data_IF_369892597563
#
_entry.id   IF_369892597563
#
_cell.length_a   1.000
_cell.length_b   1.000
_cell.length_c   1.000
_cell.angle_alpha   90.00
_cell.angle_beta   90.00
_cell.angle_gamma   90.00
#
_symmetry.space_group_name_H-M   'P 1'
#
loop_
_entity.id
_entity.type
_entity.pdbx_description
1 polymer ?
#
# COMPACT_ATOMS: atom_id res chain seq x y z
N UNK A 1 7.17 25.14 -4.15
CA UNK A 1 7.25 24.47 -5.25
C UNK A 1 8.26 24.69 -5.63
N UNK A 2 9.35 23.37 -5.36
CA UNK A 2 10.66 23.42 -6.30
C UNK A 2 10.43 23.19 -7.83
N UNK A 3 10.72 24.57 -8.66
CA UNK A 3 11.20 24.57 -10.12
C UNK A 3 11.37 23.04 -10.35
N UNK A 4 11.94 22.34 -10.03
CA UNK A 4 11.81 20.91 -10.67
C UNK A 4 10.79 19.80 -10.40
N UNK A 5 9.33 20.25 -9.60
CA UNK A 5 8.65 19.61 -8.93
C UNK A 5 7.51 20.52 -10.20
N UNK A 6 7.50 21.62 -10.65
CA UNK A 6 6.56 22.00 -11.45
C UNK A 6 6.46 21.53 -12.52
N UNK A 7 8.38 21.47 -13.14
CA UNK A 7 8.82 20.91 -14.58
C UNK A 7 8.60 19.70 -14.53
N UNK A 8 8.64 18.96 -13.34
CA UNK A 8 8.23 17.27 -13.31
C UNK A 8 6.52 16.97 -13.77
N UNK A 9 6.09 17.60 -12.83
CA UNK A 9 4.35 17.22 -13.44
C UNK A 9 3.86 18.30 -14.69
N UNK A 10 4.27 19.17 -15.32
CA UNK A 10 4.21 19.50 -16.90
C UNK A 10 4.69 18.66 -18.08
N UNK A 11 5.63 17.54 -17.32
CA UNK A 11 6.00 16.52 -18.21
C UNK A 11 5.30 15.18 -18.14
N UNK A 12 4.99 14.62 -16.66
CA UNK A 12 3.73 13.80 -16.42
C UNK A 12 2.39 14.13 -17.28
N UNK A 13 2.10 15.53 -16.65
CA UNK A 13 0.72 15.44 -17.52
C UNK A 13 0.93 15.71 -19.07
N UNK A 14 2.01 15.93 -19.61
CA UNK A 14 2.33 15.68 -21.28
C UNK A 14 2.23 14.35 -21.87
N UNK A 15 2.73 13.52 -20.61
CA UNK A 15 2.24 11.72 -20.95
C UNK A 15 1.08 11.36 -20.86
N UNK A 16 0.24 12.20 -20.53
CA UNK A 16 -1.34 12.03 -20.49
C UNK A 16 -2.17 11.92 -21.98
N UNK A 17 -1.04 12.80 -22.89
CA UNK A 17 -1.78 13.10 -23.93
C UNK A 17 -1.20 12.69 -25.48
N UNK A 18 -0.45 11.62 -24.56
CA UNK A 18 1.02 10.99 -25.83
C UNK A 18 0.30 9.35 -26.03
N UNK A 19 0.83 8.28 -27.17
CA UNK A 19 0.74 7.43 -26.75
C UNK A 19 1.86 6.80 -26.02
N UNK A 20 1.55 5.86 -25.03
CA UNK A 20 2.77 5.35 -24.33
C UNK A 20 3.65 4.71 -24.89
N UNK A 21 4.09 4.16 -26.11
CA UNK A 21 4.89 3.85 -26.69
C UNK A 21 5.61 4.21 -27.98
N UNK A 22 5.47 6.06 -27.69
CA UNK A 22 5.78 6.35 -28.82
C UNK A 22 7.36 6.62 -28.57
N UNK A 23 7.78 7.48 -29.65
CA UNK A 23 9.35 7.82 -29.73
C UNK A 23 9.45 9.55 -28.98
N UNK A 24 7.87 9.89 -28.75
CA UNK A 24 7.76 11.49 -27.66
C UNK A 24 7.97 10.78 -26.15
N UNK A 25 7.01 9.84 -26.19
CA UNK A 25 7.05 9.20 -24.59
C UNK A 25 7.99 8.79 -24.07
N UNK A 26 9.01 7.88 -24.98
CA UNK A 26 10.60 7.82 -24.23
C UNK A 26 11.17 8.89 -24.15
N UNK A 27 11.18 9.10 -24.95
CA UNK A 27 12.19 10.74 -24.26
C UNK A 27 11.67 11.75 -23.85
N UNK A 28 9.91 12.42 -23.31
CA UNK A 28 9.88 12.26 -21.85
C UNK A 28 10.03 11.64 -20.63
N UNK A 29 9.83 10.26 -20.85
CA UNK A 29 9.96 10.10 -19.29
C UNK A 29 11.39 9.50 -19.20
N UNK A 30 12.23 10.15 -19.86
CA UNK A 30 13.86 9.96 -20.05
C UNK A 30 14.26 11.44 -19.59
N UNK A 31 13.23 12.65 -19.87
CA UNK A 31 13.48 13.97 -19.26
C UNK A 31 12.98 13.91 -17.27
N UNK A 32 11.76 13.14 -17.46
CA UNK A 32 11.53 12.93 -15.67
C UNK A 32 12.38 12.24 -15.19
N UNK A 33 13.22 11.55 -15.52
CA UNK A 33 14.03 10.59 -14.77
C UNK A 33 15.33 11.82 -14.50
N UNK A 34 15.72 12.39 -15.39
CA UNK A 34 16.68 13.08 -15.22
C UNK A 34 16.62 14.11 -13.81
N UNK A 35 15.60 14.54 -13.80
CA UNK A 35 14.72 15.62 -13.41
C UNK A 35 14.22 15.05 -11.71
N UNK A 36 14.30 13.50 -11.67
CA UNK A 36 14.22 12.88 -10.57
C UNK A 36 15.51 12.83 -10.03
N UNK A 37 16.34 12.31 -10.69
CA UNK A 37 17.97 12.05 -10.11
C UNK A 37 18.50 13.78 -9.95
N UNK A 38 18.09 14.29 -10.38
CA UNK A 38 18.67 15.85 -9.79
C UNK A 38 18.26 16.68 -8.71
N UNK A 39 16.50 16.25 -8.19
CA UNK A 39 16.31 16.82 -7.63
C UNK A 39 16.74 15.60 -6.20
N UNK A 40 16.86 14.70 -6.80
CA UNK A 40 17.65 13.47 -5.43
C UNK A 40 19.16 14.14 -4.90
N UNK A 41 19.94 14.76 -5.90
CA UNK A 41 20.88 15.23 -6.02
C UNK A 41 21.02 16.52 -4.97
N UNK A 42 20.28 16.95 -5.32
CA UNK A 42 20.38 18.48 -4.56
C UNK A 42 19.74 18.46 -3.00
N UNK A 43 18.30 17.29 -2.93
CA UNK A 43 18.32 16.86 -1.60
C UNK A 43 19.00 16.20 -0.61
N UNK A 44 20.20 15.45 -1.39
CA UNK A 44 21.47 14.56 -0.67
C UNK A 44 21.76 16.13 -0.20
N UNK A 45 22.60 16.98 -1.35
CA UNK A 45 23.67 17.88 -1.06
C UNK A 45 22.74 18.80 0.40
N UNK A 46 21.80 19.16 0.35
CA UNK A 46 21.27 20.04 1.91
C UNK A 46 20.86 18.68 2.64
N UNK A 47 20.87 17.61 2.86
CA UNK A 47 21.05 16.40 3.91
C UNK A 47 22.77 16.83 4.45
N UNK A 48 23.78 16.33 3.48
CA UNK A 48 25.35 16.52 3.96
C UNK A 48 25.45 17.89 3.98
N UNK A 49 24.88 19.17 3.87
CA UNK A 49 24.87 20.14 4.35
C UNK A 49 24.66 20.33 6.45
N UNK A 50 23.76 20.30 6.33
CA UNK A 50 23.06 19.79 7.33
C UNK A 50 23.12 18.74 8.48
N UNK A 51 23.76 17.78 8.11
CA UNK A 51 24.48 16.64 8.31
C UNK A 51 26.25 17.38 8.97
N UNK A 52 26.06 18.07 8.31
CA UNK A 52 27.90 19.00 8.55
C UNK A 52 27.51 19.61 9.10
N UNK A 53 26.66 20.95 9.55
CA UNK A 53 25.78 22.22 10.15
C UNK A 53 25.93 21.49 11.81
N UNK A 54 24.97 20.32 11.88
CA UNK A 54 25.01 19.56 13.44
C UNK A 54 25.80 18.96 13.59
N UNK A 55 26.81 18.42 12.82
CA UNK A 55 28.08 17.81 13.80
C UNK A 55 29.02 19.01 14.12
N UNK A 56 29.09 20.62 13.41
CA UNK A 56 30.12 21.47 13.59
C UNK A 56 29.18 22.35 15.36
N UNK A 57 27.86 22.68 15.16
CA UNK A 57 27.25 22.55 16.45
C UNK A 57 27.08 21.89 17.67
N UNK A 58 27.57 21.00 17.34
CA UNK A 58 27.98 19.97 18.73
C UNK A 58 29.08 19.94 19.23
N UNK A 59 30.30 20.31 18.22
CA UNK A 59 31.89 20.75 18.37
C UNK A 59 31.74 21.62 19.06
N UNK A 60 31.15 22.83 18.86
CA UNK A 60 30.91 24.39 19.50
C UNK A 60 30.54 24.16 21.07
N UNK A 61 29.25 23.42 21.05
CA UNK A 61 28.41 22.96 22.62
C UNK A 61 29.41 22.48 23.72
N UNK A 62 30.05 21.61 23.06
CA UNK A 62 31.04 20.70 23.85
C UNK A 62 32.61 21.69 24.24
N UNK A 63 32.69 22.51 23.52
CA UNK A 63 34.14 23.62 23.79
C UNK A 63 32.99 24.05 24.99
N UNK A 64 32.27 24.98 24.65
CA UNK A 64 31.61 25.77 25.63
C UNK A 64 31.34 25.03 27.07
N UNK A 65 30.62 23.97 26.82
CA UNK A 65 30.66 22.98 28.39
C UNK A 65 31.77 22.89 29.11
N UNK A 66 32.87 22.83 28.25
CA UNK A 66 34.39 22.12 28.91
C UNK A 66 35.12 23.78 29.66
N UNK A 67 35.06 24.73 29.24
CA UNK A 67 35.18 26.20 29.55
C UNK A 67 34.28 26.65 30.31
N UNK A 68 33.07 25.70 30.61
CA UNK A 68 32.92 26.53 32.07
C UNK A 68 33.11 25.99 33.75
N UNK A 69 32.72 26.56 34.57
CA UNK A 69 33.25 26.33 35.84
C UNK A 69 32.10 25.42 36.63
N UNK A 70 32.60 24.05 37.08
CA UNK A 70 31.47 23.33 37.64
C UNK A 70 30.52 23.14 38.53
N UNK A 71 31.48 24.46 39.18
CA UNK A 71 30.87 24.42 41.12
C UNK A 71 30.10 25.81 40.84
N UNK A 72 29.59 26.70 39.88
CA UNK A 72 28.56 27.54 39.41
C UNK A 72 27.49 27.05 38.60
N UNK A 73 26.95 26.27 37.89
CA UNK A 73 26.60 25.58 37.36
C UNK A 73 26.21 24.22 36.68
N UNK A 74 26.22 23.37 38.06
CA UNK A 74 25.98 22.15 37.75
C UNK A 74 24.96 21.50 36.98
N UNK A 75 23.60 22.03 37.46
CA UNK A 75 22.29 21.49 36.95
C UNK A 75 22.16 21.69 35.54
N UNK A 76 22.48 23.17 35.19
CA UNK A 76 22.97 23.42 33.73
C UNK A 76 23.41 22.63 33.02
N UNK A 77 24.88 22.14 33.15
CA UNK A 77 26.13 21.40 32.65
C UNK A 77 25.47 19.81 33.02
N UNK A 78 24.57 19.49 33.59
CA UNK A 78 23.92 18.26 33.59
C UNK A 78 22.63 18.37 32.40
N UNK A 79 21.96 19.32 32.10
CA UNK A 79 21.06 19.00 31.15
C UNK A 79 21.65 19.14 30.22
N UNK A 80 22.58 19.83 29.54
CA UNK A 80 23.25 20.21 28.39
C UNK A 80 24.19 18.78 27.63
N UNK A 81 24.75 18.24 29.33
CA UNK A 81 25.42 17.13 28.86
C UNK A 81 24.63 16.22 28.43
N UNK A 82 23.20 15.97 29.10
CA UNK A 82 22.18 14.78 28.96
C UNK A 82 21.84 15.38 27.51
N UNK A 83 21.85 16.01 26.87
CA UNK A 83 21.20 16.77 25.87
C UNK A 83 21.99 16.41 24.57
N UNK A 84 23.49 16.49 24.88
CA UNK A 84 24.46 16.52 24.09
C UNK A 84 24.55 14.42 23.72
N UNK A 85 24.47 13.71 24.77
CA UNK A 85 24.50 12.45 24.69
C UNK A 85 23.20 11.72 24.11
N UNK A 86 22.33 12.62 23.80
CA UNK A 86 20.80 12.47 22.92
C UNK A 86 21.20 12.90 21.86
N UNK A 87 21.62 13.83 21.27
CA UNK A 87 21.84 14.20 19.80
C UNK A 87 23.47 14.26 19.55
N UNK A 88 24.20 13.70 20.13
CA UNK A 88 25.92 12.82 19.53
C UNK A 88 25.55 11.21 18.72
N UNK A 89 24.42 10.39 18.88
CA UNK A 89 24.64 9.76 18.50
C UNK A 89 23.68 9.41 16.74
N UNK A 90 22.82 10.40 16.96
CA UNK A 90 22.04 10.91 16.26
C UNK A 90 23.08 11.67 14.70
N UNK A 91 23.99 12.37 15.16
CA UNK A 91 25.11 13.07 13.91
C UNK A 91 25.39 12.38 13.55
N UNK A 92 26.12 11.17 14.87
CA UNK A 92 27.10 10.38 13.87
C UNK A 92 26.50 10.09 12.97
N UNK A 93 25.52 8.99 12.93
CA UNK A 93 24.07 8.08 11.94
C UNK A 93 24.10 9.22 10.84
N UNK A 94 24.24 10.56 11.01
CA UNK A 94 24.12 11.14 9.92
C UNK A 94 25.05 11.02 9.27
N UNK A 95 26.04 11.25 9.65
CA UNK A 95 27.55 11.25 9.04
C UNK A 95 28.37 9.97 7.93
N UNK A 96 27.55 9.15 8.76
CA UNK A 96 27.70 7.32 8.17
C UNK A 96 26.60 7.15 6.86
N UNK A 97 25.40 7.70 7.09
CA UNK A 97 24.51 7.76 5.93
C UNK A 97 24.68 8.43 4.84
N UNK A 98 25.86 9.90 5.39
CA UNK A 98 26.65 10.59 4.08
C UNK A 98 27.68 10.00 3.42
N UNK A 99 28.33 8.95 4.03
CA UNK A 99 29.50 8.66 3.39
C UNK A 99 29.34 7.23 2.98
N UNK A 100 27.56 6.82 2.69
CA UNK A 100 27.03 5.68 2.57
C UNK A 100 27.31 4.32 3.30
N UNK A 101 27.47 4.23 4.65
CA UNK A 101 27.72 3.55 5.70
C UNK A 101 26.37 3.20 6.19
N UNK A 102 25.68 2.14 6.60
CA UNK A 102 24.69 1.78 7.61
C UNK A 102 24.88 2.66 8.45
N UNK A 103 23.57 3.06 9.52
CA UNK A 103 23.83 3.21 10.32
C UNK A 103 23.42 2.29 11.65
N UNK A 104 24.45 2.87 13.06
CA UNK A 104 24.40 1.75 14.15
C UNK A 104 22.88 2.07 14.43
N UNK A 105 22.81 0.88 15.31
CA UNK A 105 21.61 0.67 16.11
C UNK A 105 22.36 1.88 17.56
N UNK A 106 20.78 2.59 17.65
CA UNK A 106 20.86 3.55 18.44
C UNK A 106 19.47 2.97 19.43
N UNK A 107 20.76 2.46 20.92
CA UNK A 107 19.80 2.04 22.16
C UNK A 107 19.19 2.78 23.21
N UNK A 108 18.40 2.58 22.70
CA UNK A 108 17.16 4.13 23.30
C UNK A 108 17.20 3.74 24.84
N UNK A 109 17.80 4.19 25.95
CA UNK A 109 18.10 3.86 27.58
C UNK A 109 17.24 5.13 27.69
N UNK A 110 15.72 4.37 28.20
CA UNK A 110 14.53 5.05 29.24
C UNK A 110 14.34 6.65 29.38
N UNK A 111 13.05 7.05 29.14
CA UNK A 111 12.28 7.99 29.95
C UNK A 111 12.07 9.26 29.08
N UNK A 112 10.64 9.10 28.73
CA UNK A 112 9.77 10.35 28.59
C UNK A 112 8.51 10.30 27.89
N UNK A 113 7.87 10.10 28.33
CA UNK A 113 6.41 10.16 28.40
C UNK A 113 6.01 10.51 26.85
N UNK A 114 5.86 9.90 26.14
CA UNK A 114 4.40 9.71 24.47
C UNK A 114 3.56 10.34 24.92
N UNK A 115 2.91 11.45 24.24
CA UNK A 115 1.89 12.42 23.80
C UNK A 115 1.07 11.31 22.25
N UNK A 116 0.19 10.73 22.81
CA UNK A 116 -0.69 10.16 22.01
C UNK A 116 -1.27 10.54 21.32
N UNK A 117 -1.45 10.72 19.74
CA UNK A 117 -2.00 10.81 19.05
C UNK A 117 -3.03 9.90 18.24
N UNK A 118 -4.34 9.84 19.16
CA UNK A 118 -5.27 9.04 18.63
C UNK A 118 -5.92 9.31 17.32
N UNK A 119 -6.35 8.76 16.36
CA UNK A 119 -6.61 8.69 15.08
C UNK A 119 -7.49 7.31 14.93
N UNK A 120 -8.83 6.98 14.93
CA UNK A 120 -10.15 6.04 15.13
C UNK A 120 -9.89 5.95 13.78
N UNK A 121 -10.50 5.13 13.07
CA UNK A 121 -11.35 4.18 12.87
C UNK A 121 -11.83 2.86 11.88
N UNK A 122 -12.82 2.37 11.68
CA UNK A 122 -13.67 1.80 12.56
C UNK A 122 -13.63 0.48 12.90
N UNK A 123 -14.93 0.15 13.97
CA UNK A 123 -15.57 -1.25 14.54
C UNK A 123 -15.98 -2.05 13.62
N UNK A 124 -15.32 -3.24 13.22
CA UNK A 124 -16.27 -3.80 12.69
C UNK A 124 -17.61 -4.51 13.56
N UNK A 125 -18.91 -4.02 13.09
CA UNK A 125 -19.97 -4.67 13.19
C UNK A 125 -20.08 -5.46 12.36
N UNK A 126 -20.30 -7.11 11.93
CA UNK A 126 -20.89 -7.67 13.11
C UNK A 126 -22.00 -8.54 12.30
N UNK A 127 -21.89 -9.66 11.77
CA UNK A 127 -22.83 -10.49 10.44
C UNK A 127 -21.99 -11.90 10.96
N UNK A 128 -23.33 -12.62 11.40
CA UNK A 128 -23.40 -13.77 12.15
C UNK A 128 -23.20 -14.85 9.97
N UNK A 129 -22.61 -15.39 9.80
CA UNK A 129 -22.21 -16.58 9.06
C UNK A 129 -22.58 -17.71 9.70
N UNK A 130 -23.60 -18.17 8.91
CA UNK A 130 -24.09 -20.29 9.14
C UNK A 130 -22.89 -20.77 8.73
N UNK A 131 -22.63 -21.47 9.27
CA UNK A 131 -21.76 -22.90 9.38
C UNK A 131 -22.71 -23.90 7.72
N UNK A 132 -21.79 -24.13 6.66
CA UNK A 132 -22.24 -25.47 5.98
C UNK A 132 -20.71 -25.47 5.68
N UNK A 133 -20.60 -26.92 5.10
CA UNK A 133 -19.16 -27.51 4.66
C UNK A 133 -19.32 -27.64 3.21
N UNK A 134 -17.67 -27.15 2.86
CA UNK A 134 -17.61 -27.23 1.44
C UNK A 134 -17.83 -28.62 0.55
N UNK A 135 -18.10 -28.41 -0.75
CA UNK A 135 -17.98 -29.72 -1.47
C UNK A 135 -16.87 -29.59 -2.47
N UNK A 136 -16.00 -30.93 -2.45
CA UNK A 136 -14.88 -30.88 -3.69
C UNK A 136 -15.04 -30.56 -4.85
N UNK A 137 -13.73 -29.80 -5.21
CA UNK A 137 -13.04 -29.65 -6.26
C UNK A 137 -13.84 -29.93 -7.56
N UNK A 138 -14.53 -29.15 -8.29
CA UNK A 138 -14.99 -29.49 -9.92
C UNK A 138 -14.35 -28.42 -10.62
N UNK A 139 -13.14 -29.20 -11.44
CA UNK A 139 -12.48 -28.20 -12.95
C UNK A 139 -13.50 -27.37 -13.94
N UNK A 140 -12.76 -26.43 -14.19
CA UNK A 140 -13.35 -25.13 -14.97
C UNK A 140 -13.54 -25.93 -16.60
N UNK A 141 -14.20 -25.84 -17.19
CA UNK A 141 -14.26 -26.15 -18.47
C UNK A 141 -13.25 -25.17 -19.64
N UNK A 142 -12.51 -25.61 -20.47
CA UNK A 142 -11.74 -24.75 -21.25
C UNK A 142 -12.73 -23.65 -22.34
N UNK A 143 -12.14 -22.84 -22.33
CA UNK A 143 -12.14 -21.99 -24.04
C UNK A 143 -12.87 -20.47 -23.24
N UNK A 144 -12.05 -19.84 -23.45
CA UNK A 144 -11.74 -17.91 -24.31
C UNK A 144 -10.09 -17.73 -23.21
N UNK A 145 -9.76 -17.78 -24.25
CA UNK A 145 -8.23 -16.85 -23.77
C UNK A 145 -8.51 -14.90 -23.40
N UNK A 146 -8.21 -15.36 -22.52
CA UNK A 146 -8.17 -14.08 -21.55
C UNK A 146 -7.18 -13.13 -22.55
N UNK A 147 -7.66 -11.62 -22.86
CA UNK A 147 -6.49 -10.80 -23.15
C UNK A 147 -5.25 -10.53 -22.00
N UNK A 148 -4.46 -9.97 -22.55
CA UNK A 148 -3.25 -10.28 -21.71
C UNK A 148 -2.83 -9.41 -20.41
N UNK A 149 -3.62 -9.79 -19.42
CA UNK A 149 -3.38 -9.43 -18.17
C UNK A 149 -3.10 -10.71 -16.94
N UNK A 150 -2.84 -10.34 -16.03
CA UNK A 150 -2.82 -11.86 -14.95
C UNK A 150 -3.64 -12.37 -14.51
N UNK A 151 -4.07 -13.72 -14.52
CA UNK A 151 -5.32 -14.37 -14.00
C UNK A 151 -5.27 -13.96 -12.42
N UNK A 152 -6.71 -14.07 -11.85
CA UNK A 152 -6.64 -14.45 -9.80
C UNK A 152 -5.36 -14.76 -9.25
N UNK A 153 -5.27 -16.22 -9.67
CA UNK A 153 -4.01 -17.34 -9.21
C UNK A 153 -2.39 -16.73 -9.79
N UNK A 154 -2.47 -16.56 -10.31
CA UNK A 154 -0.95 -15.48 -10.73
C UNK A 154 -0.85 -14.30 -9.97
N UNK A 155 -2.29 -13.51 -10.08
CA UNK A 155 -1.93 -12.26 -9.05
C UNK A 155 -1.82 -12.35 -7.51
N UNK A 156 -2.55 -13.33 -7.14
CA UNK A 156 -2.51 -14.43 -5.90
C UNK A 156 -1.00 -14.81 -5.29
N UNK A 157 -0.60 -15.60 -6.39
CA UNK A 157 1.39 -15.74 -6.36
C UNK A 157 1.95 -14.34 -6.22
N UNK A 158 1.65 -13.20 -7.04
CA UNK A 158 2.84 -12.32 -6.91
C UNK A 158 2.62 -11.55 -5.59
N UNK A 159 1.33 -11.71 -4.84
CA UNK A 159 1.02 -11.14 -3.78
C UNK A 159 1.80 -11.83 -2.49
N UNK A 160 1.47 -12.86 -2.39
CA UNK A 160 2.28 -13.64 -1.57
C UNK A 160 3.87 -13.55 -1.65
N UNK A 161 4.37 -13.48 -2.83
CA UNK A 161 5.67 -13.52 -3.06
C UNK A 161 6.21 -12.09 -2.68
N UNK A 162 5.23 -10.97 -2.77
CA UNK A 162 5.89 -9.65 -2.45
C UNK A 162 5.24 -9.51 -0.53
N UNK A 163 4.62 -9.88 -0.47
CA UNK A 163 4.20 -9.76 1.18
C UNK A 163 4.89 -10.69 2.33
N UNK A 164 5.51 -11.72 1.89
CA UNK A 164 5.88 -13.06 2.55
C UNK A 164 7.07 -12.79 3.67
N UNK A 165 6.85 -13.32 4.60
CA UNK A 165 7.13 -13.00 5.83
C UNK A 165 6.44 -13.16 7.54
N UNK A 166 7.38 -13.92 8.66
CA UNK A 166 6.25 -13.83 9.98
C UNK A 166 6.56 -12.08 10.19
N UNK A 167 5.38 -12.08 10.99
CA UNK A 167 5.76 -10.29 11.65
C UNK A 167 4.61 -10.56 12.76
N UNK A 168 5.14 -10.26 14.05
CA UNK A 168 4.93 -10.13 15.50
C UNK A 168 5.17 -9.28 16.25
N UNK A 169 5.00 -7.52 16.23
CA UNK A 169 5.57 -6.94 16.74
C UNK A 169 4.34 -6.57 18.42
N UNK A 170 5.10 -6.26 19.46
CA UNK A 170 4.37 -6.10 20.35
C UNK A 170 3.02 -4.76 20.78
N UNK A 171 3.35 -3.96 19.72
CA UNK A 171 2.58 -2.75 19.33
C UNK A 171 1.93 -2.90 18.34
N UNK A 172 1.82 -4.38 17.02
CA UNK A 172 0.72 -4.45 16.35
C UNK A 172 -0.63 -4.80 16.95
N UNK A 173 -1.70 -3.73 16.66
CA UNK A 173 -2.91 -4.23 16.55
C UNK A 173 -3.50 -5.33 15.58
N UNK A 174 -3.01 -5.54 14.88
CA UNK A 174 -3.36 -6.89 14.08
C UNK A 174 -2.89 -8.22 14.56
N UNK A 175 -1.84 -8.29 15.26
CA UNK A 175 -1.79 -9.75 15.75
C UNK A 175 -0.62 -10.51 15.01
N UNK A 176 -0.14 -11.44 15.30
CA UNK A 176 0.70 -12.71 14.58
C UNK A 176 0.00 -13.00 12.91
N UNK A 177 0.96 -12.23 11.94
CA UNK A 177 0.45 -12.27 10.32
C UNK A 177 2.05 -13.21 10.07
N UNK A 178 1.32 -14.00 8.91
CA UNK A 178 2.03 -14.29 7.87
C UNK A 178 1.80 -14.69 6.22
N UNK A 179 2.47 -13.76 5.35
CA UNK A 179 2.03 -13.66 4.35
C UNK A 179 0.87 -13.00 4.28
N UNK A 180 0.69 -12.27 4.70
CA UNK A 180 -0.57 -10.99 5.05
C UNK A 180 -1.87 -11.91 5.38
N UNK A 181 -1.30 -13.29 5.96
CA UNK A 181 -2.73 -13.56 6.97
C UNK A 181 -2.81 -13.75 8.00
N UNK A 182 -3.53 -12.92 8.89
CA UNK A 182 -3.69 -12.59 10.32
C UNK A 182 -4.08 -13.69 11.24
N UNK A 183 -3.56 -13.80 12.45
CA UNK A 183 -4.27 -15.29 13.53
C UNK A 183 -5.74 -15.29 13.31
N UNK A 184 -6.36 -14.28 13.51
CA UNK A 184 -8.10 -14.35 13.42
C UNK A 184 -8.02 -15.06 11.66
N UNK A 185 -8.01 -14.40 10.86
CA UNK A 185 -8.30 -14.70 9.44
C UNK A 185 -7.63 -16.32 9.43
N UNK A 186 -6.59 -16.79 10.15
CA UNK A 186 -6.33 -18.27 10.26
C UNK A 186 -7.05 -18.88 11.33
N UNK A 187 -7.56 -18.32 12.18
CA UNK A 187 -8.50 -19.23 13.27
C UNK A 187 -10.03 -19.32 12.75
N UNK A 188 -10.57 -18.20 11.92
CA UNK A 188 -11.85 -18.35 10.94
C UNK A 188 -11.47 -19.14 10.08
N UNK A 189 -10.66 -19.61 9.05
CA UNK A 189 -10.48 -20.33 8.19
C UNK A 189 -10.17 -21.83 8.77
N UNK A 190 -9.25 -22.10 9.88
CA UNK A 190 -9.78 -23.32 10.56
C UNK A 190 -10.80 -23.65 11.07
N UNK A 191 -11.43 -23.36 11.86
CA UNK A 191 -12.49 -23.22 12.17
C UNK A 191 -12.08 -23.30 14.24
N UNK A 192 -10.89 -23.01 14.22
CA UNK A 192 -10.35 -23.25 15.58
C UNK A 192 -9.62 -21.65 15.76
N UNK A 193 -9.44 -21.77 17.19
CA UNK A 193 -7.89 -20.26 17.63
C UNK A 193 -7.02 -21.20 16.90
N UNK A 194 -6.28 -20.28 15.84
CA UNK A 194 -5.40 -20.66 16.03
C UNK A 194 -3.86 -19.94 16.82
N UNK A 195 -3.04 -20.73 17.13
CA UNK A 195 -1.52 -19.77 17.94
C UNK A 195 -0.86 -19.20 17.12
N UNK A 196 0.05 -18.45 17.62
CA UNK A 196 0.93 -17.52 16.92
C UNK A 196 1.99 -18.93 16.25
N UNK A 197 2.12 -20.20 16.59
CA UNK A 197 3.48 -21.07 15.69
C UNK A 197 2.06 -21.80 14.83
N UNK A 198 0.79 -21.58 14.71
CA UNK A 198 -0.17 -21.75 13.49
C UNK A 198 0.35 -20.78 12.43
N UNK A 199 0.02 -19.57 12.65
CA UNK A 199 0.65 -18.40 11.88
C UNK A 199 1.73 -18.61 11.61
N UNK A 200 3.17 -19.04 12.27
CA UNK A 200 4.22 -18.89 11.86
C UNK A 200 4.53 -20.07 10.73
N UNK A 201 3.68 -21.14 11.07
CA UNK A 201 4.21 -21.95 10.36
C UNK A 201 2.94 -22.37 9.40
N UNK A 202 2.19 -21.44 8.69
CA UNK A 202 1.37 -20.98 7.79
C UNK A 202 2.30 -21.66 6.59
N UNK A 203 1.27 -22.21 5.62
CA UNK A 203 2.68 -23.05 4.42
C UNK A 203 2.03 -22.06 3.38
N UNK A 204 2.29 -21.39 2.20
CA UNK A 204 2.17 -20.91 1.02
C UNK A 204 0.96 -21.09 0.29
N UNK A 205 0.90 -22.63 0.37
CA UNK A 205 -0.32 -23.14 -0.41
C UNK A 205 -1.46 -22.67 0.57
N UNK A 206 -1.51 -23.36 1.88
CA UNK A 206 -2.39 -22.46 2.42
C UNK A 206 -3.09 -21.09 2.46
N UNK A 207 -2.43 -20.33 2.90
CA UNK A 207 -2.02 -18.70 2.43
C UNK A 207 -2.66 -18.70 1.29
N UNK A 208 -2.58 -19.61 0.03
CA UNK A 208 -2.69 -19.13 -1.36
C UNK A 208 -4.50 -19.86 -1.21
N UNK A 209 -5.04 -20.83 -0.98
CA UNK A 209 -6.59 -21.06 -0.37
C UNK A 209 -7.22 -20.29 0.28
N UNK A 210 -6.68 -19.42 1.06
CA UNK A 210 -7.31 -18.84 2.18
C UNK A 210 -7.63 -17.29 1.34
N UNK A 211 -6.55 -16.58 0.83
CA UNK A 211 -6.24 -15.57 -0.70
C UNK A 211 -7.66 -16.14 -1.72
N UNK A 212 -8.04 -17.07 -1.87
CA UNK A 212 -8.44 -17.89 -3.18
C UNK A 212 -10.23 -17.98 -2.69
N UNK A 213 -10.40 -18.15 -1.58
CA UNK A 213 -11.78 -18.27 -0.94
C UNK A 213 -11.85 -17.13 -0.13
N UNK A 214 -11.45 -16.32 0.18
CA UNK A 214 -11.80 -14.96 0.82
C UNK A 214 -12.50 -14.05 -0.43
N UNK A 215 -11.53 -14.11 -1.46
CA UNK A 215 -11.38 -12.38 -2.28
C UNK A 215 -11.71 -13.11 -3.38
N UNK A 216 -11.88 -14.29 -4.43
CA UNK A 216 -12.62 -14.31 -5.57
C UNK A 216 -13.26 -15.59 -5.28
N UNK A 217 -13.40 -16.46 -5.03
CA UNK A 217 -14.12 -17.56 -4.62
C UNK A 217 -15.75 -17.25 -3.89
N UNK A 218 -15.21 -16.81 -2.48
CA UNK A 218 -16.86 -16.44 -1.60
C UNK A 218 -17.15 -15.29 -1.46
N UNK A 219 -16.79 -14.16 -2.50
CA UNK A 219 -17.31 -13.27 -3.01
C UNK A 219 -17.92 -13.19 -4.48
N UNK A 220 -17.82 -14.36 -5.07
CA UNK A 220 -18.57 -14.95 -6.51
C UNK A 220 -17.69 -14.63 -7.30
N UNK A 221 -16.53 -13.69 -7.24
CA UNK A 221 -15.72 -13.46 -8.35
C UNK A 221 -15.39 -14.14 -9.25
N UNK A 222 -15.39 -15.32 -9.62
CA UNK A 222 -15.26 -16.51 -9.89
C UNK A 222 -16.37 -16.86 -11.44
N UNK A 223 -17.54 -16.29 -10.56
CA UNK A 223 -18.82 -16.48 -11.43
C UNK A 223 -19.02 -15.20 -12.73
N UNK A 224 -18.25 -14.19 -12.73
CA UNK A 224 -18.23 -13.06 -13.32
C UNK A 224 -17.95 -13.65 -14.58
N UNK A 225 -18.09 -13.02 -15.86
CA UNK A 225 -17.13 -13.00 -16.91
C UNK A 225 -15.94 -12.93 -17.38
N UNK A 226 -15.01 -14.21 -17.20
CA UNK A 226 -13.26 -13.79 -17.27
C UNK A 226 -13.20 -12.51 -17.58
N UNK A 227 -13.37 -11.80 -18.75
CA UNK A 227 -12.70 -10.21 -18.73
C UNK A 227 -13.03 -9.39 -17.67
N UNK A 228 -13.16 -9.72 -16.67
CA UNK A 228 -13.65 -8.63 -15.87
C UNK A 228 -13.18 -9.28 -13.90
N UNK A 229 -12.75 -10.72 -14.10
CA UNK A 229 -12.75 -10.91 -12.88
C UNK A 229 -11.42 -10.31 -12.39
N UNK A 230 -9.93 -10.60 -12.89
CA UNK A 230 -8.47 -9.66 -12.33
C UNK A 230 -9.12 -8.65 -12.14
N UNK A 231 -9.84 -7.88 -12.25
CA UNK A 231 -9.74 -6.28 -11.88
C UNK A 231 -10.89 -5.99 -10.38
N UNK A 232 -12.10 -6.79 -10.17
CA UNK A 232 -13.03 -7.22 -9.71
C UNK A 232 -11.71 -7.62 -8.34
N UNK A 233 -11.38 -8.91 -8.76
CA UNK A 233 -10.46 -8.98 -7.53
C UNK A 233 -9.19 -8.43 -7.38
N UNK A 234 -8.22 -7.65 -8.05
CA UNK A 234 -7.64 -6.81 -7.18
C UNK A 234 -8.37 -5.61 -6.26
N UNK A 235 -9.62 -5.47 -7.17
CA UNK A 235 -10.48 -4.12 -6.02
C UNK A 235 -10.78 -4.96 -4.33
N UNK A 236 -11.28 -6.56 -4.70
CA UNK A 236 -11.55 -6.76 -3.62
C UNK A 236 -10.10 -7.10 -2.17
N UNK A 237 -9.28 -7.02 -3.47
CA UNK A 237 -7.99 -6.97 -1.99
C UNK A 237 -7.59 -5.86 -1.51
N UNK A 238 -7.82 -4.82 -2.27
CA UNK A 238 -7.21 -2.76 -2.21
C UNK A 238 -8.79 -2.86 -0.52
N UNK A 239 -9.59 -3.15 -1.01
CA UNK A 239 -11.23 -2.26 -0.76
C UNK A 239 -12.28 -3.16 -0.43
N UNK A 240 -11.64 -4.18 0.12
CA UNK A 240 -12.32 -5.36 0.70
C UNK A 240 -13.69 -5.74 -0.30
N UNK A 241 -14.24 -6.78 -0.75
CA UNK A 241 -14.99 -7.54 -1.35
C UNK A 241 -16.04 -6.46 -1.88
N UNK A 242 -17.13 -6.45 -0.63
CA UNK A 242 -18.29 -5.66 -0.69
C UNK A 242 -18.04 -4.82 -0.68
N UNK A 243 -16.74 -3.43 -0.95
CA UNK A 243 -16.90 -2.07 -1.34
C UNK A 243 -16.21 -2.11 -3.04
N UNK A 244 -15.65 -3.07 -3.31
CA UNK A 244 -15.60 -3.53 -4.81
C UNK A 244 -16.71 -3.59 -5.75
N UNK A 245 -16.97 -4.87 -5.01
CA UNK A 245 -18.72 -4.96 -5.51
C UNK A 245 -19.74 -4.35 -5.83
N UNK A 246 -19.67 -3.17 -5.27
CA UNK A 246 -20.65 -1.88 -4.94
C UNK A 246 -19.92 -1.07 -5.76
N UNK A 247 -18.96 -1.09 -5.68
CA UNK A 247 -18.24 0.17 -7.08
C UNK A 247 -18.20 -0.58 -8.90
N UNK A 248 -18.31 -2.11 -8.96
CA UNK A 248 -18.40 -2.66 -10.28
C UNK A 248 -20.34 -2.36 -10.43
N UNK A 249 -20.98 -2.56 -9.61
CA UNK A 249 -22.42 -2.70 -9.75
C UNK A 249 -23.13 -1.14 -10.09
N UNK A 250 -22.11 -0.38 -9.16
CA UNK A 250 -22.41 0.87 -9.68
C UNK A 250 -22.02 1.55 -10.99
N UNK A 251 -20.87 0.95 -11.62
CA UNK A 251 -19.94 1.17 -13.42
C UNK A 251 -21.56 0.89 -13.84
N UNK A 252 -21.79 -0.57 -13.73
CA UNK A 252 -22.70 -0.90 -14.82
C UNK A 252 -24.56 -0.22 -14.72
N UNK A 253 -24.76 0.83 -13.52
CA UNK A 253 -25.98 1.65 -13.08
C UNK A 253 -25.36 2.73 -14.46
N UNK A 254 -24.19 3.69 -14.55
CA UNK A 254 -23.85 4.60 -14.94
C UNK A 254 -23.12 4.15 -16.67
N UNK A 255 -23.00 2.73 -16.56
CA UNK A 255 -23.34 2.87 -18.29
C UNK A 255 -24.77 2.40 -18.85
N UNK A 256 -25.65 2.29 -18.27
CA UNK A 256 -27.56 2.00 -18.21
C UNK A 256 -27.91 1.14 -18.25
N UNK A 257 -26.75 0.10 -17.46
CA UNK A 257 -27.26 -1.06 -17.30
C UNK A 257 -28.16 -1.52 -16.01
N UNK A 258 -29.10 -1.56 -15.69
CA UNK A 258 -29.89 -1.54 -14.48
C UNK A 258 -29.31 -2.76 -13.25
N UNK A 259 -28.45 -2.33 -12.33
CA UNK A 259 -28.52 -3.55 -11.57
C UNK A 259 -28.30 -3.21 -10.18
N UNK A 260 -29.24 -3.98 -9.18
CA UNK A 260 -28.78 -3.68 -7.70
C UNK A 260 -27.30 -3.70 -7.42
N UNK A 261 -27.58 -2.61 -6.28
CA UNK A 261 -26.33 -1.91 -6.13
C UNK A 261 -26.12 -2.19 -4.49
N UNK A 262 -25.62 -3.64 -4.40
CA UNK A 262 -25.80 -4.28 -2.55
C UNK A 262 -24.46 -5.06 -2.38
N UNK A 263 -23.39 -4.69 -3.11
CA UNK A 263 -21.96 -5.60 -2.83
C UNK A 263 -22.19 -6.99 -2.70
N UNK A 264 -23.04 -7.85 -3.27
CA UNK A 264 -22.93 -9.21 -3.45
C UNK A 264 -22.91 -9.26 -4.73
N UNK A 265 -22.75 -10.85 -5.44
CA UNK A 265 -22.48 -11.32 -6.49
C UNK A 265 -23.33 -12.01 -6.77
N UNK A 266 -24.92 -11.76 -6.93
CA UNK A 266 -26.14 -13.22 -6.90
C UNK A 266 -26.45 -12.93 -8.83
N UNK A 267 -27.20 -14.03 -9.50
CA UNK A 267 -27.55 -14.00 -10.38
C UNK A 267 -27.96 -12.70 -11.23
N UNK A 268 -28.18 -11.77 -10.52
CA UNK A 268 -28.83 -10.64 -11.17
C UNK A 268 -27.36 -10.10 -11.76
N UNK A 269 -26.57 -9.78 -10.82
CA UNK A 269 -25.38 -9.04 -10.98
C UNK A 269 -24.50 -10.21 -12.18
N UNK A 270 -24.83 -11.42 -12.13
CA UNK A 270 -24.19 -11.91 -13.07
C UNK A 270 -24.62 -11.90 -14.69
N UNK A 271 -26.08 -11.70 -14.64
CA UNK A 271 -26.53 -11.00 -15.95
C UNK A 271 -26.09 -9.94 -16.49
N UNK A 272 -25.76 -8.33 -15.30
CA UNK A 272 -26.13 -7.15 -16.14
C UNK A 272 -24.11 -7.10 -16.00
N UNK A 273 -23.20 -7.90 -15.52
CA UNK A 273 -22.04 -8.49 -16.24
C UNK A 273 -22.01 -8.81 -17.55
N UNK A 274 -22.92 -9.64 -17.75
CA UNK A 274 -22.76 -10.55 -19.06
C UNK A 274 -23.08 -9.66 -20.48
N UNK A 275 -24.14 -8.67 -19.85
CA UNK A 275 -24.68 -7.99 -20.95
C UNK A 275 -23.39 -6.53 -20.92
N UNK A 276 -23.41 -6.12 -20.04
CA UNK A 276 -22.16 -5.28 -19.81
C UNK A 276 -20.96 -5.65 -21.20
N UNK A 277 -20.31 -6.84 -20.81
CA UNK A 277 -19.18 -7.60 -21.33
C UNK A 277 -20.04 -7.55 -23.07
N UNK A 278 -20.96 -7.84 -23.59
CA UNK A 278 -21.51 -7.91 -25.02
C UNK A 278 -21.49 -6.43 -25.31
N UNK A 279 -22.05 -5.55 -24.47
CA UNK A 279 -22.09 -4.13 -24.98
C UNK A 279 -20.39 -3.54 -25.02
N UNK A 280 -19.96 -3.70 -24.14
CA UNK A 280 -18.40 -2.76 -24.36
C UNK A 280 -17.80 -3.52 -24.52
N UNK A 281 -17.51 -4.78 -24.47
CA UNK A 281 -16.31 -5.73 -24.82
C UNK A 281 -15.45 -5.43 -23.15
N UNK A 282 -13.72 -4.91 -23.58
CA UNK A 282 -12.76 -4.67 -22.93
C UNK A 282 -12.61 -2.92 -22.02
N UNK A 283 -13.91 -2.59 -22.85
CA UNK A 283 -13.80 -1.19 -22.69
C UNK A 283 -14.48 -0.87 -21.03
N UNK A 284 -15.01 -1.80 -21.01
CA UNK A 284 -15.97 -2.25 -19.97
C UNK A 284 -14.39 -1.85 -18.31
N UNK A 285 -13.23 -2.30 -19.03
CA UNK A 285 -12.43 -2.55 -17.77
C UNK A 285 -12.01 -0.93 -17.70
N UNK A 286 -12.07 0.03 -18.93
CA UNK A 286 -11.82 1.32 -18.91
C UNK A 286 -12.40 2.39 -17.55
N UNK A 287 -14.43 1.41 -17.59
CA UNK A 287 -15.39 2.13 -16.78
C UNK A 287 -14.48 1.85 -15.56
N UNK A 288 -14.10 0.39 -15.26
CA UNK A 288 -13.92 0.31 -13.64
C UNK A 288 -13.17 1.24 -12.86
N UNK A 289 -11.93 1.08 -14.68
CA UNK A 289 -10.44 1.88 -13.76
C UNK A 289 -10.55 3.20 -13.53
N UNK A 290 -11.77 3.93 -14.18
CA UNK A 290 -11.86 5.28 -14.17
C UNK A 290 -12.48 5.44 -12.68
N UNK A 291 -13.44 4.44 -12.58
CA UNK A 291 -14.39 4.76 -10.84
C UNK A 291 -13.36 4.46 -9.87
N UNK A 292 -12.55 3.86 -9.93
CA UNK A 292 -11.50 3.18 -8.46
C UNK A 292 -10.63 4.54 -8.64
N UNK A 293 -10.03 5.09 -9.86
CA UNK A 293 -9.71 6.00 -9.70
C UNK A 293 -9.93 7.75 -8.89
N UNK A 294 -11.17 7.65 -9.32
CA UNK A 294 -12.04 8.50 -8.37
C UNK A 294 -12.57 8.40 -7.19
N UNK A 295 -12.14 6.77 -6.85
CA UNK A 295 -12.46 6.52 -5.29
C UNK A 295 -11.49 6.63 -4.69
N UNK A 296 -10.07 6.61 -5.30
CA UNK A 296 -8.93 6.94 -4.74
C UNK A 296 -8.54 8.19 -4.40
N UNK A 297 -9.31 8.94 -5.12
CA UNK A 297 -9.14 10.42 -5.08
C UNK A 297 -10.09 11.06 -4.14
N UNK A 298 -11.54 10.60 -3.60
CA UNK A 298 -12.16 10.57 -2.76
C UNK A 298 -11.83 10.46 -1.28
N UNK A 299 -11.10 9.35 -1.29
CA UNK A 299 -9.61 8.92 -0.19
C UNK A 299 -9.47 10.05 0.64
N UNK A 300 -8.52 10.29 -0.64
CA UNK A 300 -7.56 12.03 -0.96
C UNK A 300 -8.47 12.99 0.39
N UNK A 301 -9.45 13.17 -0.33
CA UNK A 301 -10.11 14.35 -0.41
C UNK A 301 -10.84 14.40 1.34
N UNK A 302 -11.06 13.48 1.69
CA UNK A 302 -11.77 12.61 3.05
C UNK A 302 -10.53 12.82 3.83
N UNK A 303 -9.13 12.05 3.51
CA UNK A 303 -8.08 12.16 4.32
C UNK A 303 -7.23 12.59 3.74
N UNK A 304 -6.31 14.05 3.64
CA UNK A 304 -5.67 14.52 2.43
C UNK A 304 -3.86 13.72 3.53
N UNK A 305 -3.78 12.98 4.49
CA UNK A 305 -2.40 12.39 5.11
C UNK A 305 -2.80 11.38 3.99
N UNK A 306 -3.45 10.74 3.51
CA UNK A 306 -3.24 9.57 2.15
C UNK A 306 -2.85 10.13 1.44
N UNK A 307 -2.71 11.08 0.76
CA UNK A 307 -1.78 11.62 -0.56
C UNK A 307 -0.74 11.12 -1.37
N UNK A 308 0.27 10.53 0.22
CA UNK A 308 1.82 9.77 -0.04
C UNK A 308 1.09 8.16 -0.88
N UNK A 309 0.58 8.13 -0.94
CA UNK A 309 0.19 6.72 -1.38
C UNK A 309 -0.52 6.98 -2.45
N UNK A 310 -1.03 7.98 -3.16
CA UNK A 310 -2.46 8.27 -4.50
C UNK A 310 -1.14 7.75 -5.87
N UNK A 311 0.11 8.19 -5.46
CA UNK A 311 0.58 7.86 -6.77
C UNK A 311 0.80 6.15 -7.20
N UNK A 312 0.69 4.92 -6.19
CA UNK A 312 0.69 3.92 -6.13
C UNK A 312 -0.29 3.61 -6.13
N UNK A 313 -1.36 4.10 -5.54
CA UNK A 313 -2.46 3.66 -6.12
C UNK A 313 -2.54 3.53 -7.51
N UNK A 314 -2.32 5.03 -8.39
CA UNK A 314 -3.48 5.30 -9.39
C UNK A 314 -2.43 4.64 -10.38
N UNK A 315 -0.68 4.18 -9.89
CA UNK A 315 -0.71 3.46 -10.83
C UNK A 315 -0.96 1.89 -10.95
N UNK A 316 -1.04 1.48 -10.09
CA UNK A 316 -1.86 -0.08 -9.71
C UNK A 316 -3.20 -0.30 -10.67
N UNK A 317 -3.69 1.16 -10.52
CA UNK A 317 -5.11 0.90 -11.06
C UNK A 317 -5.26 0.86 -12.41
N UNK A 318 -4.18 1.97 -13.26
CA UNK A 318 -3.91 2.04 -14.59
C UNK A 318 -2.87 1.33 -15.26
N UNK A 319 -2.86 -0.34 -14.25
CA UNK A 319 -1.90 -1.70 -14.94
C UNK A 319 -3.02 -1.91 -15.77
N UNK A 320 -4.57 -1.98 -15.40
CA UNK A 320 -5.61 -2.52 -16.08
C UNK A 320 -6.36 -2.35 -17.25
N UNK A 321 -5.47 -1.00 -17.67
CA UNK A 321 -6.50 -0.08 -18.63
C UNK A 321 -6.09 -0.81 -19.74
N UNK A 322 -7.04 -0.99 -20.67
CA UNK A 322 -7.06 -1.35 -22.46
C UNK A 322 -7.11 -0.36 -23.24
N UNK A 323 -6.13 -0.61 -24.43
CA UNK A 323 -6.02 0.54 -25.33
C UNK A 323 -6.84 0.71 -26.17
#
# INVERSE_FOLDING_TARGET
MSTYLEARNKLDDALNFIHPSSPEAKKIKSAIRELDIAELKEAEAEFVAASSGMAAAIAELKAVVAALNPNRASDALARVNGALADITPLAENASRLVKGQPAAGIDSGQGGSGVSSAGAEPSAAGETLSTSPAPAAASAPPGDQLPSGKTPDQMIDDILDREGGFVNHPADRGGPTNFGVTQATLSSWRGREASIDDVRSLTIDEARDIYRSRYYVGPQIDRLPNLIQPLVFDMSINHGPGAAIEMFQSVLNEQGIPCGVDGGIGDETIGCARTAVDRFGEELINFLVDKRIQFYHQIVENKPSQSVFLKGWLRRANEFRVA
#
